data_IF_718627372979
#
_entry.id   IF_718627372979
#
_cell.length_a   1.000
_cell.length_b   1.000
_cell.length_c   1.000
_cell.angle_alpha   90.00
_cell.angle_beta   90.00
_cell.angle_gamma   90.00
#
_symmetry.space_group_name_H-M   'P 1'
#
loop_
_entity.id
_entity.type
_entity.pdbx_description
1 polymer ?
#
# COMPACT_ATOMS: atom_id res chain seq x y z
N UNK A 1 -0.63 19.02 11.07
CA UNK A 1 -1.80 18.51 10.60
C UNK A 1 -1.73 17.31 10.08
N UNK A 2 -2.29 16.84 10.40
CA UNK A 2 -2.71 15.01 9.69
C UNK A 2 -3.59 15.11 9.09
N UNK A 3 -2.92 14.37 8.11
CA UNK A 3 -3.46 14.09 6.75
C UNK A 3 -3.19 12.31 6.28
N UNK A 4 -5.02 11.94 6.43
CA UNK A 4 -4.66 10.39 5.58
C UNK A 4 -4.53 10.50 3.88
N UNK A 5 -4.01 9.99 3.14
CA UNK A 5 -3.92 9.97 1.70
C UNK A 5 -3.66 8.57 1.18
N UNK A 6 -5.08 8.54 0.37
CA UNK A 6 -5.41 6.86 -0.03
C UNK A 6 -5.28 6.81 -1.55
N UNK A 7 -4.27 5.98 -1.68
CA UNK A 7 -4.26 5.24 -3.07
C UNK A 7 -4.70 4.32 -4.21
N UNK A 8 -5.30 4.31 -4.91
CA UNK A 8 -5.81 3.58 -5.34
C UNK A 8 -4.78 2.30 -6.25
N UNK A 9 -5.23 1.30 -6.75
CA UNK A 9 -4.40 0.46 -7.68
C UNK A 9 -4.03 1.32 -8.90
N UNK A 10 -5.04 2.09 -9.71
CA UNK A 10 -4.80 2.30 -10.98
C UNK A 10 -3.58 3.72 -10.69
N UNK A 11 -3.61 4.16 -9.32
CA UNK A 11 -2.83 5.27 -9.42
C UNK A 11 -0.98 4.09 -9.37
N UNK A 12 -0.68 3.41 -8.81
CA UNK A 12 0.18 2.51 -8.58
C UNK A 12 1.23 1.61 -9.75
N UNK A 13 -0.08 0.92 -10.70
CA UNK A 13 0.40 -0.01 -11.04
C UNK A 13 -0.02 0.42 -12.41
N UNK A 14 0.50 -0.17 -13.49
CA UNK A 14 0.00 -0.13 -14.99
C UNK A 14 -0.95 -1.07 -15.30
N UNK A 15 -1.62 -0.73 -16.15
CA UNK A 15 -2.66 -1.95 -16.97
C UNK A 15 -1.90 -3.43 -16.71
N UNK A 16 -0.47 -3.19 -16.73
CA UNK A 16 0.29 -4.65 -16.95
C UNK A 16 -0.16 -5.67 -15.19
N UNK A 17 -0.25 -4.92 -14.18
CA UNK A 17 0.37 -5.12 -12.98
C UNK A 17 1.34 -4.95 -12.44
N UNK A 18 2.57 -4.20 -13.45
CA UNK A 18 3.44 -4.07 -13.12
C UNK A 18 3.58 -2.76 -12.66
N UNK A 19 4.49 -2.00 -11.71
CA UNK A 19 4.06 -1.03 -10.87
C UNK A 19 4.81 0.38 -11.70
N UNK A 20 3.82 1.57 -11.58
CA UNK A 20 4.86 2.75 -12.05
C UNK A 20 5.05 3.52 -11.52
N UNK A 21 6.48 3.54 -11.52
CA UNK A 21 7.75 3.37 -10.91
C UNK A 21 7.70 5.30 -10.45
N UNK A 22 7.38 5.80 -11.92
CA UNK A 22 7.16 7.37 -11.58
C UNK A 22 6.21 7.79 -10.63
N UNK A 23 5.09 7.13 -10.39
CA UNK A 23 3.80 7.31 -9.51
C UNK A 23 4.29 7.36 -8.47
N UNK A 24 4.93 6.52 -7.93
CA UNK A 24 4.66 5.84 -6.54
C UNK A 24 5.88 6.89 -5.96
N UNK A 25 7.19 6.95 -6.43
CA UNK A 25 8.32 7.97 -6.32
C UNK A 25 7.89 9.50 -6.13
N UNK A 26 7.04 9.94 -7.24
CA UNK A 26 6.80 11.11 -7.24
C UNK A 26 5.62 11.09 -5.42
N UNK A 27 4.99 10.32 -5.94
CA UNK A 27 3.90 10.17 -3.99
C UNK A 27 4.73 10.11 -2.79
N UNK A 28 6.03 9.23 -2.89
CA UNK A 28 6.93 9.09 -1.78
C UNK A 28 7.54 10.49 -1.76
N UNK A 29 7.95 10.72 -2.38
CA UNK A 29 8.69 12.28 -2.32
C UNK A 29 7.96 13.53 -2.28
N UNK A 30 6.43 13.58 -2.27
CA UNK A 30 5.67 14.36 -1.68
C UNK A 30 5.30 14.17 -0.39
N UNK A 31 5.57 12.98 -0.14
CA UNK A 31 4.94 12.55 1.52
C UNK A 31 5.98 12.46 2.12
N UNK A 32 7.20 12.19 2.03
CA UNK A 32 8.69 12.99 2.83
C UNK A 32 8.32 14.26 2.85
N UNK A 33 8.51 15.14 1.70
CA UNK A 33 8.27 16.41 2.50
C UNK A 33 7.14 17.45 3.27
N UNK A 34 6.31 16.49 3.42
CA UNK A 34 4.76 17.03 3.53
C UNK A 34 5.73 16.61 5.84
N UNK A 35 6.46 15.16 5.90
CA UNK A 35 6.43 14.41 7.16
C UNK A 35 7.55 15.63 7.34
N UNK A 36 8.17 16.03 6.44
CA UNK A 36 9.52 16.83 7.30
C UNK A 36 9.25 18.29 7.73
N UNK A 37 8.11 18.53 6.99
CA UNK A 37 7.60 20.28 7.03
C UNK A 37 7.18 19.99 8.58
N UNK A 38 7.12 18.56 9.14
CA UNK A 38 6.20 18.81 10.63
C UNK A 38 4.76 17.70 10.61
N UNK A 39 4.41 17.53 9.33
CA UNK A 39 3.08 17.02 9.06
C UNK A 39 2.84 15.72 9.65
N UNK A 40 2.04 15.06 10.25
CA UNK A 40 1.68 13.61 10.12
C UNK A 40 0.89 12.96 9.17
N UNK A 41 1.44 11.94 8.68
CA UNK A 41 1.14 10.92 7.20
C UNK A 41 0.86 9.87 7.78
N UNK A 42 -0.74 9.34 7.38
CA UNK A 42 -1.10 7.89 7.11
C UNK A 42 -1.34 8.14 5.77
N UNK A 43 -0.91 6.85 5.54
CA UNK A 43 -0.79 6.07 3.88
C UNK A 43 -1.95 5.03 3.70
N UNK A 44 -3.08 5.13 2.87
CA UNK A 44 -3.78 4.23 3.20
C UNK A 44 -3.21 3.90 1.30
N UNK A 45 -3.09 2.63 0.98
CA UNK A 45 -2.85 2.04 -0.40
C UNK A 45 -3.47 0.70 -0.46
N UNK A 46 -4.00 0.57 -1.42
CA UNK A 46 -4.58 -0.90 -2.04
C UNK A 46 -3.95 -1.23 -3.11
N UNK A 47 -4.37 -2.03 -4.07
CA UNK A 47 -3.33 -2.63 -4.84
C UNK A 47 -2.30 -4.07 -5.33
N UNK A 48 -2.46 -4.61 -3.60
CA UNK A 48 -1.72 -5.55 -3.77
C UNK A 48 -1.90 -6.61 -4.34
N UNK A 49 -3.27 -7.25 -4.53
CA UNK A 49 -3.87 -7.97 -6.03
C UNK A 49 -2.89 -7.84 -6.92
N UNK A 50 -3.14 -6.71 -7.49
CA UNK A 50 -2.97 -6.23 -8.76
C UNK A 50 -1.64 -6.58 -8.82
N UNK A 51 -0.56 -5.89 -7.91
CA UNK A 51 0.86 -6.13 -7.85
C UNK A 51 1.39 -7.52 -7.74
N UNK A 52 0.50 -8.18 -7.20
CA UNK A 52 0.72 -9.86 -7.04
C UNK A 52 0.57 -10.77 -8.49
N UNK A 53 -0.72 -9.94 -9.32
CA UNK A 53 -0.79 -10.55 -10.80
C UNK A 53 0.05 -10.63 -11.47
N UNK A 54 0.22 -9.05 -11.38
CA UNK A 54 1.98 -8.73 -11.74
C UNK A 54 2.98 -9.44 -11.94
N UNK A 55 3.67 -9.56 -10.77
CA UNK A 55 4.32 -10.30 -9.92
C UNK A 55 4.64 -12.07 -10.43
N UNK A 56 3.47 -12.40 -10.39
CA UNK A 56 3.15 -13.95 -10.65
C UNK A 56 3.00 -14.26 -11.84
N UNK A 57 2.93 -13.08 -13.38
CA UNK A 57 2.57 -13.23 -14.11
C UNK A 57 1.58 -13.71 -14.34
N UNK A 58 0.41 -13.67 -13.69
CA UNK A 58 -0.97 -14.14 -14.02
C UNK A 58 -1.41 -13.71 -15.21
N UNK A 59 -2.44 -14.41 -16.40
CA UNK A 59 -2.86 -13.33 -17.41
C UNK A 59 -4.13 -12.44 -17.03
N UNK A 60 -4.54 -11.94 -15.91
CA UNK A 60 -5.45 -11.61 -15.07
C UNK A 60 -5.99 -11.57 -13.80
N UNK A 61 -6.99 -10.99 -13.42
CA UNK A 61 -6.96 -10.84 -11.87
C UNK A 61 -8.11 -12.13 -11.89
N UNK A 62 -7.80 -13.07 -10.54
CA UNK A 62 -8.06 -14.42 -10.10
C UNK A 62 -9.40 -14.31 -9.77
N UNK A 63 -10.10 -15.47 -10.10
CA UNK A 63 -11.85 -15.83 -9.66
C UNK A 63 -11.81 -16.34 -8.61
N UNK A 64 -11.00 -17.06 -8.30
CA UNK A 64 -10.60 -18.01 -7.27
C UNK A 64 -9.95 -17.36 -5.88
N UNK A 65 -10.49 -18.01 -4.81
CA UNK A 65 -10.18 -17.59 -3.59
C UNK A 65 -8.58 -17.95 -3.40
N UNK A 66 -7.91 -18.81 -3.07
CA UNK A 66 -6.83 -19.20 -3.06
C UNK A 66 -5.80 -18.71 -3.84
N UNK A 67 -5.68 -18.33 -5.40
CA UNK A 67 -5.40 -17.50 -6.16
C UNK A 67 -5.10 -16.38 -5.85
N UNK A 68 -6.81 -15.47 -5.58
CA UNK A 68 -6.45 -13.80 -4.99
C UNK A 68 -5.65 -14.03 -3.50
N UNK A 69 -5.64 -15.15 -2.86
CA UNK A 69 -4.81 -14.99 -1.36
C UNK A 69 -3.42 -14.66 -1.81
N UNK A 70 -2.96 -15.28 -2.58
CA UNK A 70 -1.57 -15.98 -3.44
C UNK A 70 -1.63 -14.93 -3.91
N UNK A 71 -1.91 -14.01 -4.79
CA UNK A 71 -1.41 -12.89 -5.54
C UNK A 71 -1.51 -11.67 -4.64
N UNK A 72 -2.77 -11.16 -3.48
CA UNK A 72 -2.62 -10.85 -2.26
C UNK A 72 -1.51 -10.45 -1.37
N UNK A 73 -0.87 -11.39 -1.22
CA UNK A 73 0.09 -12.31 -0.38
C UNK A 73 1.52 -11.66 -0.97
N UNK A 74 1.45 -11.83 -2.33
CA UNK A 74 2.76 -11.84 -2.93
C UNK A 74 3.03 -10.29 -2.94
N UNK A 75 1.66 -9.42 -3.23
CA UNK A 75 1.71 -8.57 -3.65
C UNK A 75 1.84 -7.29 -2.26
N UNK A 76 1.45 -7.59 -1.35
CA UNK A 76 1.43 -6.87 -0.22
C UNK A 76 3.03 -6.74 0.12
N UNK A 77 3.40 -8.24 0.05
CA UNK A 77 4.98 -8.01 0.19
C UNK A 77 6.01 -7.07 -0.81
N UNK A 78 5.40 -7.25 -2.28
CA UNK A 78 6.32 -6.28 -2.51
C UNK A 78 6.06 -4.95 -2.62
N UNK A 79 4.43 -4.54 -2.35
CA UNK A 79 4.57 -3.01 -2.06
C UNK A 79 4.58 -2.36 -1.08
N UNK A 80 4.87 -3.34 0.30
CA UNK A 80 5.93 -2.63 1.39
C UNK A 80 6.58 -2.49 0.85
N UNK A 81 7.70 -3.34 0.39
CA UNK A 81 9.23 -3.81 -0.09
C UNK A 81 9.46 -2.44 -0.41
N UNK A 82 8.46 -1.66 -1.88
CA UNK A 82 8.45 -0.71 -2.82
C UNK A 82 8.87 0.47 -1.67
N UNK A 83 7.53 0.56 -1.05
CA UNK A 83 7.42 1.93 0.07
C UNK A 83 9.01 1.63 0.85
N UNK A 84 9.17 1.15 1.86
CA UNK A 84 9.94 0.77 2.70
C UNK A 84 11.46 1.36 1.95
N UNK A 85 11.74 0.81 0.80
CA UNK A 85 12.67 1.53 -0.41
C UNK A 85 12.61 2.77 -0.51
N UNK A 86 11.59 2.99 -0.57
CA UNK A 86 11.58 4.78 -1.08
C UNK A 86 11.44 6.13 0.05
N UNK A 87 10.91 5.57 1.14
CA UNK A 87 10.79 6.34 2.11
C UNK A 87 12.13 6.36 2.77
N UNK A 88 12.63 4.87 3.18
CA UNK A 88 13.92 4.88 3.39
C UNK A 88 15.16 5.89 2.57
N UNK A 89 15.47 6.09 1.67
CA UNK A 89 16.01 7.08 0.93
C UNK A 89 16.00 8.76 1.23
N UNK A 90 14.97 8.76 2.29
CA UNK A 90 14.30 9.86 3.13
C UNK A 90 14.40 9.98 4.20
N UNK A 91 15.12 8.89 4.67
CA UNK A 91 15.46 8.59 6.18
C UNK A 91 13.74 8.45 7.01
N UNK A 92 12.81 7.93 6.49
CA UNK A 92 11.59 7.74 6.82
C UNK A 92 11.61 5.88 7.29
N UNK A 93 11.01 5.55 8.20
CA UNK A 93 10.73 4.30 9.06
C UNK A 93 9.42 4.16 8.74
N UNK A 94 8.70 3.01 7.73
CA UNK A 94 7.17 2.92 7.39
C UNK A 94 7.13 1.70 8.35
N UNK A 95 5.98 1.07 8.61
CA UNK A 95 5.22 0.42 9.13
C UNK A 95 4.19 0.10 8.62
N UNK A 96 3.79 -1.18 8.61
CA UNK A 96 2.32 -1.59 8.32
C UNK A 96 1.20 -2.06 8.89
N UNK A 97 -0.10 -1.72 8.72
CA UNK A 97 -1.19 -2.02 9.65
C UNK A 97 -2.15 -2.64 8.67
N UNK A 98 -2.79 -3.64 8.87
CA UNK A 98 -3.35 -4.89 8.06
C UNK A 98 -4.66 -4.61 8.38
N UNK A 99 -5.78 -3.60 7.63
CA UNK A 99 -7.17 -3.54 7.60
C UNK A 99 -7.93 -4.36 7.05
N UNK A 100 -8.91 -5.10 8.18
CA UNK A 100 -9.54 -5.68 7.41
C UNK A 100 -11.05 -5.18 7.69
N UNK A 101 -12.45 -5.71 7.24
CA UNK A 101 -13.45 -5.09 7.28
C UNK A 101 -13.97 -5.57 8.80
N UNK A 102 -13.58 -7.11 8.65
CA UNK A 102 -13.90 -7.23 10.46
C UNK A 102 -13.20 -6.78 11.64
N UNK A 103 -11.70 -6.34 11.40
CA UNK A 103 -11.53 -5.00 11.85
C UNK A 103 -12.07 -3.99 12.35
N UNK A 104 -12.56 -3.01 11.26
CA UNK A 104 -13.15 -2.09 11.54
C UNK A 104 -14.47 -2.19 12.25
N UNK A 105 -14.98 -3.29 11.85
CA UNK A 105 -16.55 -3.43 12.80
C UNK A 105 -16.11 -3.85 14.30
N UNK A 106 -15.31 -4.39 14.73
CA UNK A 106 -14.75 -4.88 16.16
C UNK A 106 -14.50 -3.34 16.68
N UNK A 107 -15.21 -3.12 17.38
CA UNK A 107 -15.10 -2.10 18.38
C UNK A 107 -13.79 -2.14 19.41
N UNK A 108 -13.10 -3.18 20.09
CA UNK A 108 -11.87 -3.31 20.53
C UNK A 108 -10.63 -3.08 19.60
N UNK A 109 -10.46 -3.46 18.68
CA UNK A 109 -9.47 -3.05 17.16
C UNK A 109 -9.95 -1.88 16.83
N UNK A 110 -10.90 -1.34 16.87
CA UNK A 110 -11.09 -0.07 16.08
C UNK A 110 -10.47 1.15 17.61
N UNK A 111 -10.74 0.62 18.68
CA UNK A 111 -9.86 1.39 19.76
C UNK A 111 -8.41 1.52 19.77
N UNK A 112 -7.89 0.06 18.93
CA UNK A 112 -6.35 0.08 18.88
C UNK A 112 -6.15 1.01 17.66
N UNK A 113 -6.70 0.94 16.57
CA UNK A 113 -6.16 1.96 15.71
C UNK A 113 -6.82 3.48 16.32
N UNK A 114 -7.48 3.51 16.53
CA UNK A 114 -7.61 5.25 17.30
C UNK A 114 -6.70 6.11 18.36
N UNK A 115 -6.07 4.67 19.04
CA UNK A 115 -5.04 5.04 20.20
C UNK A 115 -3.68 5.01 19.65
#
# INVERSE_FOLDING_TARGET
>A
MKAVVKVGTSTLAHATGRLNIRRIEGLCKVLSDLKNAGHQIILVSSGAIGMGVGKLGLPGRPADMPTKQAAAAVGQCELMYTYDKLFSQYNHTVAQILLTGEDVDHEDRRHNFEN
#
